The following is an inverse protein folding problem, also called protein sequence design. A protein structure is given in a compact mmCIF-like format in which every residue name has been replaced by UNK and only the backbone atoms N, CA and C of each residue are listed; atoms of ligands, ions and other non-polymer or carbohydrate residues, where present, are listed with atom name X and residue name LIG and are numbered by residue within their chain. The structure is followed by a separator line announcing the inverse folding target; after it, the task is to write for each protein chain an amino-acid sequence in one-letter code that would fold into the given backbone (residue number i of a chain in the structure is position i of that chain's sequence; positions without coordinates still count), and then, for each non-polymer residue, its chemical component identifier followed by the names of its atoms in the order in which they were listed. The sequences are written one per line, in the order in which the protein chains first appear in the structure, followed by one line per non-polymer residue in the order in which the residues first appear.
data_IF_004618980699
#
_entry.id   IF_004618980699
#
_cell.length_a   1.000
_cell.length_b   1.000
_cell.length_c   1.000
_cell.angle_alpha   90.00
_cell.angle_beta   90.00
_cell.angle_gamma   90.00
#
_symmetry.space_group_name_H-M   'P 1'
#
loop_
_entity.id
_entity.type
_entity.pdbx_description
1 polymer ?
#
# COMPACT_ATOMS: atom_id res chain seq x y z
N UNK A 1 0.36 3.14 10.49
CA UNK A 1 1.39 2.83 10.58
C UNK A 1 2.15 3.67 9.65
N UNK A 2 3.67 4.01 9.27
CA UNK A 2 4.31 4.83 8.79
C UNK A 2 4.86 4.25 7.47
N UNK A 3 5.25 5.10 6.16
CA UNK A 3 5.76 4.53 4.98
C UNK A 3 6.94 4.32 5.50
N UNK A 4 7.65 4.61 5.99
CA UNK A 4 9.21 4.56 6.72
C UNK A 4 8.49 2.68 6.75
N UNK A 5 7.82 2.54 8.28
CA UNK A 5 7.77 1.38 8.65
C UNK A 5 7.03 -0.10 7.45
N UNK A 6 6.03 0.79 6.87
CA UNK A 6 5.76 -0.31 5.74
C UNK A 6 6.49 -0.83 4.94
N UNK A 7 8.12 0.64 4.07
CA UNK A 7 8.98 -0.17 3.45
C UNK A 7 9.66 -1.35 4.10
N UNK A 8 10.09 -1.04 5.23
CA UNK A 8 10.67 -2.09 5.94
C UNK A 8 10.21 -3.57 5.98
N UNK A 9 9.01 -3.51 5.90
CA UNK A 9 7.98 -4.69 6.07
C UNK A 9 7.91 -5.34 4.75
N UNK A 10 7.88 -4.64 4.00
CA UNK A 10 7.78 -4.91 2.79
C UNK A 10 8.46 -5.03 1.35
N UNK A 11 9.50 -4.26 1.74
CA UNK A 11 10.67 -4.04 0.61
C UNK A 11 10.42 -3.35 0.05
N UNK A 12 9.47 -2.55 -0.38
CA UNK A 12 9.18 -1.82 -1.34
C UNK A 12 9.71 -0.06 -0.95
N UNK A 13 9.86 0.41 -2.11
CA UNK A 13 10.75 2.14 -1.67
C UNK A 13 9.23 2.81 -1.14
N UNK A 14 9.83 3.44 -0.37
CA UNK A 14 9.24 4.56 0.02
C UNK A 14 8.65 5.58 -0.69
N UNK A 15 9.07 5.79 -1.50
CA UNK A 15 8.80 6.94 -2.59
C UNK A 15 8.20 6.21 -3.67
N UNK A 16 7.67 4.80 -3.66
CA UNK A 16 6.66 3.76 -4.45
C UNK A 16 5.26 3.62 -3.82
N UNK A 17 5.75 3.61 -2.37
CA UNK A 17 4.43 3.49 -1.36
C UNK A 17 3.91 5.32 -1.08
N UNK A 18 4.59 6.08 -0.98
CA UNK A 18 4.21 7.20 -1.05
C UNK A 18 3.03 7.81 -2.66
N UNK A 19 3.46 6.88 -3.75
CA UNK A 19 3.14 7.49 -4.73
C UNK A 19 1.47 6.43 -5.13
N UNK A 20 1.86 5.89 -4.59
CA UNK A 20 0.44 4.56 -4.57
C UNK A 20 -0.49 5.36 -3.17
N UNK A 21 0.02 5.87 -2.22
CA UNK A 21 -0.57 6.21 -1.02
C UNK A 21 -1.54 7.57 -2.15
N UNK A 22 -1.31 8.16 -2.47
CA UNK A 22 -1.42 9.40 -3.48
C UNK A 22 -2.05 9.05 -4.45
N UNK A 23 -2.25 7.95 -4.84
CA UNK A 23 -2.59 7.77 -6.36
C UNK A 23 -1.88 8.47 -7.69
N UNK A 24 -0.80 8.32 -7.24
CA UNK A 24 0.02 9.24 -8.27
C UNK A 24 1.15 7.63 -8.99
N UNK A 25 0.40 6.97 -8.85
CA UNK A 25 0.92 5.59 -8.95
C UNK A 25 0.29 4.32 -9.08
N UNK A 26 0.18 3.54 -10.15
CA UNK A 26 -0.68 2.04 -9.84
C UNK A 26 0.17 1.35 -8.96
N UNK A 27 -0.44 0.23 -8.29
CA UNK A 27 0.04 -1.18 -7.73
C UNK A 27 -0.14 -2.20 -8.51
N UNK A 28 0.79 -2.90 -8.69
CA UNK A 28 -0.02 -4.68 -9.31
C UNK A 28 -0.59 -5.34 -8.22
N UNK A 29 -1.11 -6.84 -8.34
CA UNK A 29 -2.17 -7.34 -7.42
C UNK A 29 -1.05 -7.74 -6.59
N UNK A 30 0.40 -8.21 -7.15
CA UNK A 30 1.19 -8.70 -6.18
C UNK A 30 1.58 -7.31 -4.86
N UNK A 31 1.54 -6.47 -5.46
CA UNK A 31 1.97 -5.55 -4.56
C UNK A 31 0.75 -4.61 -3.45
N UNK A 32 -0.15 -4.83 -4.01
CA UNK A 32 -1.59 -4.42 -3.06
C UNK A 32 -1.69 -5.54 -2.20
N UNK A 33 -1.18 -6.94 -2.46
CA UNK A 33 -1.24 -8.47 -1.50
C UNK A 33 -0.37 -8.26 -0.41
N UNK A 34 0.89 -8.07 -1.13
CA UNK A 34 2.14 -7.64 -0.12
C UNK A 34 1.98 -6.29 0.89
N UNK A 35 1.40 -5.38 0.44
CA UNK A 35 0.54 -4.04 1.37
C UNK A 35 -0.15 -4.66 2.24
N UNK A 36 -1.08 -5.25 2.04
CA UNK A 36 -2.28 -5.80 2.84
C UNK A 36 -1.99 -6.44 3.79
N UNK A 37 -0.93 -7.52 3.68
CA UNK A 37 -0.87 -8.63 4.47
C UNK A 37 0.37 -7.92 5.67
N UNK A 38 1.00 -7.03 5.24
CA UNK A 38 2.00 -6.12 5.86
C UNK A 38 0.97 -5.01 6.74
N UNK A 39 0.03 -5.04 6.49
CA UNK A 39 -1.17 -3.90 6.93
C UNK A 39 -2.57 -4.90 8.16
N UNK A 40 -2.15 -5.83 7.85
CA UNK A 40 -2.85 -7.30 8.23
C UNK A 40 -4.52 -7.17 8.13
N UNK A 41 -4.58 -6.37 6.68
CA UNK A 41 -6.22 -5.61 6.46
C UNK A 41 -6.60 -6.58 4.93
N UNK A 42 -7.29 -6.86 4.36
CA UNK A 42 -8.00 -7.72 3.37
C UNK A 42 -7.48 -6.07 2.33
N UNK A 43 -7.15 -7.46 1.25
CA UNK A 43 -6.68 -6.44 -0.18
C UNK A 43 -7.93 -5.11 -0.52
N UNK A 44 -9.05 -6.02 -0.37
CA UNK A 44 -10.62 -5.26 -0.63
C UNK A 44 -10.52 -3.84 0.41
N UNK A 45 -9.65 -3.71 1.75
CA UNK A 45 -9.68 -2.39 2.37
C UNK A 45 -8.78 -1.60 2.01
N UNK A 46 -7.84 -2.00 0.93
CA UNK A 46 -7.17 -1.22 0.61
C UNK A 46 -7.38 -0.64 -1.13
N UNK A 47 -8.18 -1.08 -1.43
CA UNK A 47 -9.12 -0.13 -2.58
C UNK A 47 -10.36 0.15 -2.77
N UNK A 48 -10.43 0.37 -1.09
CA UNK A 48 -11.61 1.13 -0.88
C UNK A 48 -11.02 3.02 -1.46
N UNK A 49 -11.78 3.36 -2.45
CA UNK A 49 -11.99 4.53 -2.69
C UNK A 49 -12.98 5.16 -0.97
N UNK A 50 -12.91 5.91 -0.84
CA UNK A 50 -12.81 6.45 0.39
C UNK A 50 -14.29 7.26 -0.60
N UNK A 51 -15.30 5.86 -0.06
CA UNK A 51 -16.59 6.92 -0.52
C UNK A 51 -16.98 8.16 0.27
N UNK A 52 -17.68 9.10 -0.27
CA UNK A 52 -17.93 10.84 0.26
C UNK A 52 -18.40 10.95 1.25
#
# INVERSE_FOLDING_TARGET
MSLRQLSVITGYNRGYLSRVERRLAGASDHTLRGIAEALEVPVAAINREEAP
#
